data_IF_370298130555
#
_entry.id   IF_370298130555
#
_cell.length_a   1.000
_cell.length_b   1.000
_cell.length_c   1.000
_cell.angle_alpha   90.00
_cell.angle_beta   90.00
_cell.angle_gamma   90.00
#
_symmetry.space_group_name_H-M   'P 1'
#
loop_
_entity.id
_entity.type
_entity.pdbx_description
1 polymer ?
#
# COMPACT_ATOMS: atom_id res chain seq x y z
N UNK A 1 -3.62 31.61 -17.74
CA UNK A 1 -5.17 31.32 -16.33
C UNK A 1 -4.71 31.22 -15.13
N UNK A 2 -4.28 31.73 -14.65
CA UNK A 2 -3.42 31.18 -12.99
C UNK A 2 -4.65 30.05 -12.32
N UNK A 3 -4.84 28.99 -12.02
CA UNK A 3 -5.45 28.32 -10.99
C UNK A 3 -4.31 28.83 -9.25
N UNK A 4 -4.70 29.10 -8.42
CA UNK A 4 -4.33 29.56 -7.18
C UNK A 4 -4.49 28.86 -6.31
N UNK A 5 -5.12 27.37 -6.42
CA UNK A 5 -5.30 26.34 -5.55
C UNK A 5 -4.87 25.02 -4.89
N UNK A 6 -3.81 24.77 -5.85
CA UNK A 6 -2.96 24.02 -5.96
C UNK A 6 -1.89 23.29 -4.54
N UNK A 7 -1.51 24.19 -4.43
CA UNK A 7 -0.10 24.94 -3.28
C UNK A 7 -0.74 24.48 -2.01
N UNK A 8 -1.63 24.51 -1.61
CA UNK A 8 -2.44 23.95 -0.13
C UNK A 8 -2.63 23.09 0.20
N UNK A 9 -2.68 22.01 -1.01
CA UNK A 9 -3.18 20.71 -0.85
C UNK A 9 -2.22 19.76 -0.41
N UNK A 10 -0.85 19.88 -1.53
CA UNK A 10 0.46 19.45 -1.29
C UNK A 10 1.01 19.83 -0.26
N UNK A 11 0.78 20.85 0.46
CA UNK A 11 1.57 21.10 1.93
C UNK A 11 0.53 20.51 2.76
N UNK A 12 -0.68 20.24 3.13
CA UNK A 12 -1.37 19.41 3.89
C UNK A 12 -1.18 18.05 3.50
N UNK A 13 -0.53 17.39 2.42
CA UNK A 13 -0.95 16.43 2.41
C UNK A 13 0.65 15.75 2.64
N UNK A 14 1.54 16.82 2.99
CA UNK A 14 3.24 16.40 3.04
C UNK A 14 3.21 16.69 4.18
N UNK A 15 2.36 17.53 5.30
CA UNK A 15 2.27 17.42 6.60
C UNK A 15 1.51 16.37 7.34
N UNK A 16 0.81 15.73 6.53
CA UNK A 16 -0.19 14.11 6.41
C UNK A 16 0.71 13.33 6.76
N UNK A 17 0.84 13.41 5.48
CA UNK A 17 2.41 11.82 5.30
C UNK A 17 3.24 12.27 7.22
N UNK A 18 4.08 13.07 6.99
CA UNK A 18 4.97 13.26 8.03
C UNK A 18 4.17 13.15 9.24
N UNK A 19 3.46 13.23 9.83
CA UNK A 19 2.31 13.19 11.05
C UNK A 19 2.16 11.52 11.27
N UNK A 20 1.59 10.68 9.90
CA UNK A 20 1.15 9.32 10.04
C UNK A 20 2.77 8.41 10.20
N UNK A 21 4.40 8.95 9.52
CA UNK A 21 5.10 8.80 9.95
C UNK A 21 6.11 8.72 10.79
N UNK A 22 6.03 10.02 11.96
CA UNK A 22 5.68 10.18 13.41
C UNK A 22 4.88 9.32 14.05
N UNK A 23 3.60 8.98 13.77
CA UNK A 23 3.10 8.07 13.99
C UNK A 23 3.47 6.56 14.82
N UNK A 24 3.77 6.05 13.15
CA UNK A 24 4.36 5.30 13.39
C UNK A 24 5.58 4.64 13.62
N UNK A 25 6.46 5.53 13.99
CA UNK A 25 7.56 5.56 15.13
C UNK A 25 7.62 5.77 16.24
N UNK A 26 6.21 6.34 16.61
CA UNK A 26 5.42 5.99 17.91
C UNK A 26 4.87 4.88 18.47
N UNK A 27 4.32 4.10 17.40
CA UNK A 27 3.80 3.05 17.38
C UNK A 27 4.84 1.51 17.43
N UNK A 28 6.18 2.15 16.59
CA UNK A 28 6.97 0.93 17.38
C UNK A 28 8.34 1.21 18.52
N UNK A 29 8.11 2.50 19.21
CA UNK A 29 8.52 2.71 20.58
C UNK A 29 7.32 2.01 21.44
N UNK A 30 5.69 2.04 21.35
CA UNK A 30 4.86 1.18 21.67
C UNK A 30 5.16 -0.65 21.96
N UNK A 31 5.14 -0.51 20.51
CA UNK A 31 5.85 -2.42 20.31
C UNK A 31 6.97 -2.81 21.14
N UNK A 32 8.06 -1.89 21.28
CA UNK A 32 9.36 -1.83 22.32
C UNK A 32 8.76 -2.25 23.89
N UNK A 33 8.08 -1.09 24.56
CA UNK A 33 7.58 -1.14 25.95
C UNK A 33 6.92 -2.14 25.82
N UNK A 34 5.79 -2.45 25.32
CA UNK A 34 4.83 -3.73 25.36
C UNK A 34 5.68 -5.00 24.99
N UNK A 35 7.44 -5.33 24.24
CA UNK A 35 7.37 -5.82 23.55
C UNK A 35 7.03 -7.15 22.87
N UNK A 36 5.93 -6.33 22.21
CA UNK A 36 4.89 -6.69 20.94
C UNK A 36 5.65 -6.85 19.93
N UNK A 37 6.40 -8.13 19.21
CA UNK A 37 7.09 -8.49 17.88
C UNK A 37 5.99 -7.59 16.85
N UNK A 38 4.56 -8.27 17.01
CA UNK A 38 3.87 -7.50 15.93
C UNK A 38 4.02 -5.96 15.69
N UNK A 39 3.85 -5.36 16.64
CA UNK A 39 3.59 -4.16 16.60
C UNK A 39 4.92 -3.58 15.75
N UNK A 40 6.11 -3.90 16.61
CA UNK A 40 7.44 -3.83 16.15
C UNK A 40 7.74 -3.93 14.22
N UNK A 41 7.36 -5.01 13.69
CA UNK A 41 7.62 -5.40 12.53
C UNK A 41 6.73 -4.63 11.52
N UNK A 42 5.30 -4.27 11.78
CA UNK A 42 4.62 -3.78 11.12
C UNK A 42 4.77 -2.42 11.00
N UNK A 43 5.21 -1.87 11.97
CA UNK A 43 5.52 -0.55 12.41
C UNK A 43 6.81 -0.03 11.23
N UNK A 44 8.05 -0.98 11.33
CA UNK A 44 8.96 -1.02 10.67
C UNK A 44 8.86 -1.23 9.03
N UNK A 45 7.69 -1.69 8.55
CA UNK A 45 7.75 -2.42 7.33
C UNK A 45 6.88 -1.11 6.94
N UNK A 46 5.86 -0.68 7.63
CA UNK A 46 5.09 0.31 6.96
C UNK A 46 6.11 2.03 7.03
N UNK A 47 7.15 2.17 8.03
CA UNK A 47 7.73 3.00 7.59
C UNK A 47 8.46 2.92 6.70
N UNK A 48 9.34 1.61 6.29
CA UNK A 48 10.39 1.35 5.05
C UNK A 48 9.60 1.88 3.92
N UNK A 49 8.31 1.03 3.93
CA UNK A 49 7.19 1.06 2.65
C UNK A 49 7.00 2.79 2.53
N UNK A 50 6.61 3.81 3.79
CA UNK A 50 6.38 4.91 3.10
C UNK A 50 7.80 5.66 2.89
N UNK A 51 8.70 5.04 2.99
CA UNK A 51 10.02 5.80 2.60
C UNK A 51 10.41 5.50 0.99
N UNK A 52 9.45 4.68 0.41
CA UNK A 52 10.02 4.32 -1.04
C UNK A 52 9.71 5.52 -1.34
N UNK A 53 9.10 6.63 -1.38
CA UNK A 53 8.30 7.58 -2.66
C UNK A 53 9.32 9.15 -2.34
N UNK A 54 10.16 9.45 -1.24
CA UNK A 54 11.40 10.18 -0.42
C UNK A 54 12.73 9.08 -1.12
N UNK A 55 12.96 8.23 -1.12
CA UNK A 55 13.52 7.48 -2.00
C UNK A 55 14.11 7.34 -3.41
N UNK A 56 12.83 7.29 -3.78
CA UNK A 56 12.93 7.22 -5.47
C UNK A 56 12.91 8.13 -5.61
N UNK A 57 12.70 9.92 -5.10
CA UNK A 57 13.21 11.09 -5.44
C UNK A 57 13.84 11.47 -5.29
N UNK A 58 14.37 11.33 -4.22
CA UNK A 58 16.00 11.70 -3.82
C UNK A 58 17.15 10.60 -4.53
N UNK A 59 17.26 9.57 -4.64
CA UNK A 59 18.16 8.30 -5.09
C UNK A 59 18.17 8.07 -6.57
N UNK A 60 16.63 8.22 -7.43
CA UNK A 60 16.58 8.03 -8.78
C UNK A 60 15.94 9.10 -9.23
N UNK A 61 15.43 10.15 -8.91
CA UNK A 61 14.85 11.29 -9.43
C UNK A 61 13.87 11.21 -10.06
N UNK A 62 12.87 10.37 -9.69
CA UNK A 62 11.33 10.27 -10.12
C UNK A 62 10.87 11.16 -9.24
N UNK A 63 9.73 11.96 -9.60
CA UNK A 63 9.26 13.03 -9.37
C UNK A 63 8.12 12.18 -8.47
N UNK A 64 7.83 12.16 -6.71
CA UNK A 64 6.43 11.52 -6.42
C UNK A 64 5.53 12.70 -6.13
N UNK A 65 4.54 12.40 -6.82
CA UNK A 65 3.02 13.17 -6.49
C UNK A 65 3.22 12.90 -4.92
N UNK A 66 2.72 14.11 -4.63
CA UNK A 66 2.23 13.98 -2.97
C UNK A 66 1.01 13.30 -2.92
N UNK A 67 -0.03 13.53 -3.66
CA UNK A 67 -1.08 12.32 -3.40
C UNK A 67 -0.80 11.10 -3.74
N UNK A 68 -0.04 10.77 -4.46
CA UNK A 68 0.66 9.38 -4.44
C UNK A 68 1.47 9.20 -3.11
N UNK A 69 1.78 9.75 -3.04
CA UNK A 69 3.00 9.36 -1.43
C UNK A 69 1.93 9.55 0.05
N UNK A 70 0.86 10.64 0.10
CA UNK A 70 0.03 10.42 0.87
C UNK A 70 -1.41 8.90 1.01
N UNK A 71 -1.26 8.94 -0.12
CA UNK A 71 -2.46 7.11 -0.75
C UNK A 71 -1.18 6.10 0.15
N UNK A 72 0.08 5.82 -0.56
CA UNK A 72 0.69 4.65 0.44
C UNK A 72 1.28 4.77 1.81
N UNK A 73 1.29 5.80 1.80
CA UNK A 73 1.10 6.02 3.24
C UNK A 73 0.21 6.15 4.59
N UNK A 74 -1.04 6.50 3.75
CA UNK A 74 -2.25 5.90 4.77
C UNK A 74 -2.70 4.89 4.41
N UNK A 75 -2.18 3.57 3.70
CA UNK A 75 -2.31 2.17 3.49
C UNK A 75 -1.64 1.38 4.31
N UNK A 76 -0.60 1.62 4.69
CA UNK A 76 0.41 1.08 5.59
C UNK A 76 0.43 1.60 7.05
N UNK A 77 -0.25 3.16 7.43
CA UNK A 77 0.07 3.29 8.79
C UNK A 77 -1.93 2.81 9.10
N UNK A 78 -3.02 2.26 8.54
CA UNK A 78 -3.59 1.67 8.67
C UNK A 78 -3.35 0.27 9.52
N UNK A 79 -2.89 -0.37 8.37
CA UNK A 79 -2.17 -2.01 8.48
C UNK A 79 -1.31 -1.55 9.77
N UNK A 80 -0.63 -0.51 10.59
CA UNK A 80 0.46 -0.84 11.38
C UNK A 80 -0.71 -0.43 13.10
N UNK A 81 -1.32 0.64 12.23
CA UNK A 81 -2.45 0.96 13.47
C UNK A 81 -3.39 0.07 14.21
N UNK A 82 -3.80 -0.95 12.89
CA UNK A 82 -4.90 -2.28 13.42
C UNK A 82 -3.88 -3.31 14.24
N UNK A 83 -2.54 -2.87 14.63
CA UNK A 83 -1.87 -4.03 15.42
C UNK A 83 -2.08 -3.19 16.95
N UNK A 84 -1.57 -2.26 16.78
CA UNK A 84 -1.42 -1.48 18.14
C UNK A 84 -2.36 -1.65 19.41
N UNK A 85 -3.46 -1.62 19.18
CA UNK A 85 -4.86 -1.91 20.79
C UNK A 85 -4.66 -1.12 21.66
N UNK A 86 -5.94 -0.92 22.19
CA UNK A 86 -6.15 0.06 23.17
C UNK A 86 -5.11 0.20 24.53
N UNK A 87 -3.99 1.04 24.71
CA UNK A 87 -3.56 0.97 26.06
C UNK A 87 -4.62 0.29 27.52
N UNK A 88 -4.28 -0.61 27.90
CA UNK A 88 -4.51 -1.66 29.17
C UNK A 88 -5.35 -2.67 28.58
N UNK A 89 -5.83 -2.79 27.53
CA UNK A 89 -6.75 -3.78 26.56
C UNK A 89 -5.84 -4.56 25.60
N UNK A 90 -6.13 -6.36 26.05
CA UNK A 90 -5.91 -7.06 24.89
C UNK A 90 -6.53 -6.86 23.35
N UNK A 91 -6.81 -5.75 22.99
CA UNK A 91 -8.09 -5.33 22.17
C UNK A 91 -6.97 -4.56 20.98
N UNK A 92 -6.64 -5.11 19.84
CA UNK A 92 -6.31 -4.45 18.67
C UNK A 92 -7.13 -4.08 17.65
N UNK A 93 -7.10 -3.38 16.88
CA UNK A 93 -8.13 -2.54 16.36
C UNK A 93 -8.74 -4.04 15.30
N UNK A 94 -7.63 -4.82 14.33
CA UNK A 94 -7.90 -6.37 14.34
C UNK A 94 -8.76 -6.91 14.69
N UNK A 95 -8.82 -7.40 16.04
CA UNK A 95 -9.79 -8.38 17.13
C UNK A 95 -11.19 -7.12 17.40
N UNK A 96 -11.12 -6.05 17.56
CA UNK A 96 -12.36 -5.43 17.69
C UNK A 96 -13.22 -4.66 16.87
N UNK A 97 -12.73 -4.06 15.39
CA UNK A 97 -13.57 -3.60 14.16
C UNK A 97 -13.46 -4.59 13.12
N UNK A 98 -14.58 -5.12 13.42
CA UNK A 98 -15.03 -6.67 12.39
C UNK A 98 -14.18 -5.85 10.89
N UNK A 99 -14.82 -5.24 10.39
CA UNK A 99 -14.68 -4.13 8.92
C UNK A 99 -13.07 -3.72 9.27
N UNK A 100 -12.29 -3.90 9.82
CA UNK A 100 -10.85 -3.09 9.38
C UNK A 100 -9.85 -4.17 8.96
N UNK A 101 -9.81 -5.02 9.19
CA UNK A 101 -9.08 -5.96 8.20
C UNK A 101 -9.34 -5.94 6.20
N UNK A 102 -10.80 -6.04 6.14
CA UNK A 102 -10.75 -5.85 5.07
C UNK A 102 -10.87 -4.62 4.37
N UNK A 103 -10.58 -3.53 5.52
CA UNK A 103 -10.29 -2.02 4.87
C UNK A 103 -9.47 -1.98 4.54
N UNK A 104 -8.28 -2.69 5.69
CA UNK A 104 -6.99 -2.29 5.22
C UNK A 104 -6.61 -3.26 3.63
N UNK A 105 -7.58 -4.55 3.56
CA UNK A 105 -7.11 -5.40 2.19
C UNK A 105 -7.21 -4.57 1.10
N UNK A 106 -8.36 -3.75 1.19
CA UNK A 106 -9.01 -2.91 -0.01
C UNK A 106 -8.02 -1.54 -0.33
N UNK A 107 -7.42 -0.90 1.00
CA UNK A 107 -6.52 0.08 0.48
C UNK A 107 -4.80 -0.60 0.58
N UNK A 108 -4.89 -1.59 1.14
CA UNK A 108 -3.68 -2.13 0.28
C UNK A 108 -3.47 -2.98 -0.73
N UNK A 109 -4.47 -3.33 -1.50
CA UNK A 109 -4.33 -3.82 -2.80
C UNK A 109 -4.44 -2.60 -3.60
N UNK A 110 -5.13 -1.89 -3.73
CA UNK A 110 -5.27 -0.31 -3.96
C UNK A 110 -3.85 -0.11 -4.61
N UNK A 111 -3.11 0.44 -3.75
CA UNK A 111 -1.83 0.32 -3.69
C UNK A 111 -1.25 -0.52 -4.74
N UNK A 112 -1.32 -1.74 -4.16
CA UNK A 112 -0.28 -3.03 -5.18
C UNK A 112 -0.91 -2.70 -6.34
N UNK A 113 -2.14 -3.03 -6.83
CA UNK A 113 -2.99 -2.31 -8.34
C UNK A 113 -2.28 -0.95 -8.83
N UNK A 114 -2.07 0.32 -8.06
CA UNK A 114 -0.98 1.35 -8.68
C UNK A 114 0.04 0.47 -8.64
N UNK A 115 0.83 0.15 -8.28
CA UNK A 115 2.08 -0.47 -8.85
C UNK A 115 2.43 -1.36 -10.01
N UNK A 116 1.24 -2.57 -9.84
CA UNK A 116 1.15 -3.48 -11.15
C UNK A 116 0.62 -2.04 -12.38
N UNK A 117 -0.42 -1.70 -12.21
CA UNK A 117 -0.51 -0.29 -13.55
C UNK A 117 0.85 0.13 -13.58
N UNK A 118 1.45 0.48 -12.93
CA UNK A 118 2.95 1.69 -13.31
C UNK A 118 3.86 0.50 -13.72
N UNK A 119 3.72 -0.16 -13.40
CA UNK A 119 5.12 -0.83 -14.08
C UNK A 119 4.79 -1.34 -15.01
N UNK A 120 3.58 -1.87 -15.62
CA UNK A 120 2.95 -2.31 -17.16
C UNK A 120 3.06 -1.46 -17.96
N UNK A 121 2.65 -0.19 -17.61
CA UNK A 121 2.31 1.10 -18.26
C UNK A 121 3.65 2.02 -18.53
N UNK A 122 4.83 1.61 -18.12
CA UNK A 122 6.13 2.00 -18.28
C UNK A 122 6.77 1.15 -19.24
N UNK A 123 6.39 -0.43 -18.88
CA UNK A 123 6.95 -1.44 -20.39
C UNK A 123 6.39 -0.77 -21.71
N UNK A 124 4.92 -0.92 -21.73
CA UNK A 124 3.88 -0.72 -22.95
C UNK A 124 4.75 0.81 -23.89
N UNK A 125 4.86 1.76 -23.06
CA UNK A 125 5.42 3.05 -23.17
C UNK A 125 6.95 3.13 -23.73
N UNK A 126 8.15 2.19 -22.92
CA UNK A 126 9.21 1.95 -23.65
C UNK A 126 9.24 0.76 -24.71
N UNK A 127 8.56 0.24 -24.68
CA UNK A 127 8.67 -1.01 -26.10
C UNK A 127 7.48 -0.99 -26.89
N UNK A 128 8.25 -0.42 -28.20
CA UNK A 128 6.73 -0.64 -29.37
C UNK A 128 6.40 -1.65 -29.68
N UNK A 129 6.86 -3.13 -29.42
CA UNK A 129 6.35 -3.90 -30.04
C UNK A 129 5.47 -4.46 -28.52
N UNK A 130 4.96 -4.01 -27.79
CA UNK A 130 4.20 -4.13 -26.42
C UNK A 130 3.16 -3.13 -26.80
N UNK A 131 1.82 -3.31 -26.83
CA UNK A 131 0.43 -2.55 -26.64
C UNK A 131 -0.46 -3.31 -26.12
N UNK A 132 -1.01 -2.98 -24.97
CA UNK A 132 -2.07 -3.23 -24.18
C UNK A 132 -2.87 -2.72 -24.15
N UNK A 133 -3.73 -2.80 -24.67
CA UNK A 133 -5.60 -2.87 -24.77
C UNK A 133 -6.40 -2.48 -23.27
N UNK A 134 -6.60 -1.04 -23.10
CA UNK A 134 -7.23 -0.65 -21.93
C UNK A 134 -8.23 -1.98 -20.84
N UNK A 135 -8.79 -2.31 -21.85
CA UNK A 135 -9.46 -3.77 -21.49
C UNK A 135 -8.87 -4.92 -20.72
N UNK A 136 -7.83 -5.13 -21.55
CA UNK A 136 -6.92 -6.40 -21.28
C UNK A 136 -5.72 -5.64 -20.15
N UNK A 137 -5.69 -4.26 -20.23
CA UNK A 137 -5.06 -3.72 -18.96
C UNK A 137 -6.05 -4.03 -17.12
N UNK A 138 -7.28 -3.60 -17.62
CA UNK A 138 -8.40 -3.74 -16.52
C UNK A 138 -8.22 -5.24 -15.82
N UNK A 139 -8.40 -6.42 -16.47
CA UNK A 139 -8.43 -7.79 -16.61
C UNK A 139 -7.07 -8.11 -15.91
N UNK A 140 -5.96 -7.98 -16.22
CA UNK A 140 -4.40 -7.75 -15.95
C UNK A 140 -4.51 -7.12 -14.52
N UNK A 141 -5.00 -5.98 -14.37
CA UNK A 141 -4.81 -5.60 -13.05
C UNK A 141 -5.58 -6.66 -11.62
N UNK A 142 -6.67 -6.92 -12.19
CA UNK A 142 -7.97 -7.90 -11.49
C UNK A 142 -7.33 -9.21 -10.97
N UNK A 143 -6.25 -9.87 -12.16
CA UNK A 143 -5.48 -10.60 -11.83
C UNK A 143 -4.70 -11.00 -11.06
N UNK A 144 -3.83 -9.72 -11.35
CA UNK A 144 -2.46 -9.25 -10.68
C UNK A 144 -2.97 -9.22 -9.26
N UNK A 145 -3.71 -8.41 -8.59
CA UNK A 145 -4.24 -7.98 -7.56
C UNK A 145 -4.34 -9.12 -6.92
N UNK A 146 -5.75 -9.77 -7.57
CA UNK A 146 -5.86 -11.39 -6.73
C UNK A 146 -5.20 -12.47 -6.90
N UNK A 147 -4.05 -12.48 -7.39
CA UNK A 147 -3.29 -13.21 -7.11
C UNK A 147 -1.98 -12.97 -6.03
N UNK A 148 -1.45 -11.64 -6.22
CA UNK A 148 -1.24 -10.69 -4.60
C UNK A 148 -1.98 -11.26 -3.47
N UNK A 149 -3.38 -11.06 -3.48
CA UNK A 149 -4.06 -10.93 -2.18
C UNK A 149 -3.53 -12.91 -1.81
N UNK A 150 -3.63 -13.82 -2.86
CA UNK A 150 -3.66 -15.12 -2.60
C UNK A 150 -2.22 -15.52 -2.09
N UNK A 151 -0.94 -14.94 -2.31
CA UNK A 151 -0.08 -14.75 -2.14
C UNK A 151 0.39 -13.99 -0.24
N UNK A 152 -0.66 -13.23 -0.44
CA UNK A 152 -0.56 -12.33 1.06
C UNK A 152 -1.01 -13.67 2.23
N UNK A 153 -1.97 -14.19 1.97
CA UNK A 153 -2.85 -14.94 2.52
C UNK A 153 -1.59 -15.89 3.18
N UNK A 154 -1.18 -16.56 1.98
CA UNK A 154 -0.72 -17.88 2.32
C UNK A 154 0.83 -17.23 3.12
N UNK A 155 1.14 -15.78 2.80
CA UNK A 155 2.12 -15.49 4.25
C UNK A 155 1.78 -15.26 5.27
N UNK A 156 0.50 -14.48 5.49
CA UNK A 156 -0.10 -15.12 6.85
C UNK A 156 -0.47 -15.98 7.90
N UNK A 157 -0.90 -17.21 6.99
CA UNK A 157 -0.87 -18.77 7.46
C UNK A 157 0.29 -19.02 7.77
N UNK A 158 1.61 -19.04 6.71
CA UNK A 158 3.12 -19.85 7.19
C UNK A 158 3.40 -18.49 7.96
N UNK A 159 3.36 -17.48 8.63
CA UNK A 159 3.81 -16.86 9.53
C UNK A 159 3.21 -16.89 10.71
N UNK A 160 1.81 -17.37 10.97
CA UNK A 160 1.34 -17.40 11.82
C UNK A 160 1.57 -19.17 12.43
N UNK A 161 1.36 -19.71 11.10
CA UNK A 161 2.44 -21.52 12.05
C UNK A 161 3.34 -21.34 12.37
N UNK A 162 4.38 -20.70 11.62
CA UNK A 162 5.76 -20.51 11.92
C UNK A 162 6.08 -19.91 13.72
N UNK A 163 4.67 -18.94 14.14
CA UNK A 163 5.03 -18.85 15.20
C UNK A 163 4.43 -19.47 16.71
N UNK A 164 3.42 -20.51 16.10
CA UNK A 164 2.95 -21.16 16.49
C UNK A 164 3.60 -22.18 17.37
N UNK A 165 4.56 -23.02 16.23
CA UNK A 165 5.65 -23.92 16.42
C UNK A 165 6.59 -23.55 16.92
N UNK A 166 7.18 -21.82 16.88
CA UNK A 166 8.36 -21.73 18.08
C UNK A 166 7.76 -21.08 19.31
N UNK A 167 6.35 -21.09 19.84
CA UNK A 167 5.51 -20.89 20.93
C UNK A 167 5.47 -19.14 21.37
N UNK A 168 5.89 -18.38 19.82
CA UNK A 168 5.41 -16.85 19.92
C UNK A 168 4.07 -16.58 19.91
N UNK A 169 3.84 -15.23 19.99
CA UNK A 169 2.65 -14.84 19.49
C UNK A 169 2.52 -14.75 18.43
N UNK A 170 0.94 -15.05 17.44
CA UNK A 170 1.79 -14.47 16.12
C UNK A 170 1.40 -12.75 15.74
N UNK A 171 2.74 -12.78 15.09
CA UNK A 171 2.99 -11.48 14.00
C UNK A 171 1.56 -11.45 12.87
N UNK A 172 1.17 -11.90 12.60
CA UNK A 172 -0.27 -11.33 11.51
C UNK A 172 -1.60 -12.00 12.01
N UNK A 173 -2.81 -11.96 12.15
CA UNK A 173 -3.69 -12.09 12.11
C UNK A 173 -4.30 -12.74 11.18
N UNK A 174 -4.65 -14.37 11.57
CA UNK A 174 -5.53 -14.88 10.50
C UNK A 174 -6.78 -15.47 11.41
N UNK A 175 -7.83 -15.00 10.58
CA UNK A 175 -9.40 -15.22 11.72
C UNK A 175 -9.53 -16.54 10.70
N UNK A 176 -9.36 -16.97 9.70
CA UNK A 176 -10.15 -18.46 9.50
C UNK A 176 -10.26 -17.97 7.89
N UNK A 177 -10.98 -18.92 7.35
CA UNK A 177 -11.18 -19.11 5.96
C UNK A 177 -12.88 -18.64 5.36
N UNK A 178 -13.42 -17.69 6.05
CA UNK A 178 -14.78 -17.04 5.90
C UNK A 178 -14.03 -15.56 5.31
N UNK A 179 -12.85 -15.08 6.40
CA UNK A 179 -12.03 -14.12 6.29
C UNK A 179 -11.53 -14.04 5.14
N UNK A 180 -10.67 -14.96 4.94
CA UNK A 180 -9.63 -14.64 3.66
C UNK A 180 -10.47 -14.67 2.43
N UNK A 181 -11.94 -15.30 2.41
CA UNK A 181 -12.49 -15.14 1.57
C UNK A 181 -13.44 -13.33 0.89
N UNK A 182 -13.30 -12.99 2.27
CA UNK A 182 -13.73 -11.49 2.65
C UNK A 182 -12.30 -10.77 2.14
N UNK A 183 -11.42 -11.07 2.08
CA UNK A 183 -10.18 -10.04 1.89
C UNK A 183 -9.96 -10.46 0.51
N UNK A 184 -9.87 -11.46 0.02
CA UNK A 184 -9.81 -11.62 -1.23
C UNK A 184 -10.67 -10.50 -2.18
N UNK A 185 -12.50 -11.02 -1.95
CA UNK A 185 -13.50 -9.88 -2.23
C UNK A 185 -13.00 -8.08 -2.13
N UNK A 186 -12.15 -8.04 -1.11
CA UNK A 186 -12.43 -6.53 -0.80
C UNK A 186 -10.89 -6.41 -1.50
N UNK A 187 -9.57 -6.97 -2.05
CA UNK A 187 -8.83 -6.97 -2.51
C UNK A 187 -9.32 -6.60 -4.14
N UNK A 188 -9.93 -7.28 -4.39
CA UNK A 188 -10.56 -7.52 -5.43
C UNK A 188 -11.57 -6.05 -5.81
N UNK A 189 -12.28 -5.02 -4.69
CA UNK A 189 -12.48 -3.93 -4.91
C UNK A 189 -11.69 -2.89 -4.96
N UNK A 190 -10.42 -3.18 -4.34
CA UNK A 190 -9.54 -1.98 -4.17
C UNK A 190 -8.99 -2.25 -5.71
N UNK A 191 -8.85 -3.45 -6.32
CA UNK A 191 -8.21 -3.91 -7.74
C UNK A 191 -9.48 -2.45 -8.67
N UNK A 192 -10.56 -2.84 -8.38
CA UNK A 192 -11.72 -2.51 -9.39
C UNK A 192 -11.57 -1.22 -9.62
N UNK A 193 -11.45 -0.12 -8.17
CA UNK A 193 -10.97 1.57 -8.38
C UNK A 193 -10.34 1.87 -8.84
N UNK A 194 -9.02 0.98 -8.79
CA UNK A 194 -7.42 1.31 -9.02
C UNK A 194 -7.48 1.34 -10.90
N UNK A 195 -8.46 -0.05 -11.05
CA UNK A 195 -8.39 -0.07 -12.79
C UNK A 195 -9.29 0.78 -13.18
N UNK A 196 -10.51 1.31 -13.01
CA UNK A 196 -11.21 2.24 -13.03
C UNK A 196 -10.39 3.99 -13.35
N UNK A 197 -9.82 4.15 -12.49
CA UNK A 197 -9.38 5.25 -11.94
C UNK A 197 -7.88 5.54 -12.96
N UNK A 198 -7.14 4.58 -12.69
CA UNK A 198 -6.02 4.52 -13.48
C UNK A 198 -5.82 4.55 -14.75
N UNK A 199 -7.17 3.73 -15.49
CA UNK A 199 -7.51 4.56 -17.13
C UNK A 199 -7.69 5.91 -17.48
N UNK A 200 -7.54 6.72 -16.40
CA UNK A 200 -8.42 7.53 -16.47
C UNK A 200 -6.95 8.92 -16.12
N UNK A 201 -6.30 8.89 -15.12
CA UNK A 201 -5.62 9.50 -13.64
C UNK A 201 -3.85 9.05 -14.52
N UNK A 202 -3.97 7.44 -13.34
CA UNK A 202 -2.34 6.91 -13.79
C UNK A 202 -1.73 7.25 -14.78
N UNK A 203 -2.56 7.44 -16.34
CA UNK A 203 -1.81 7.51 -17.26
C UNK A 203 -1.00 8.82 -17.47
N UNK A 204 -1.67 9.83 -16.76
CA UNK A 204 -1.19 11.27 -16.89
C UNK A 204 0.61 11.08 -15.82
N UNK A 205 0.61 10.45 -14.85
CA UNK A 205 1.38 10.45 -14.32
C UNK A 205 2.74 9.37 -14.68
N UNK A 206 2.28 8.47 -15.38
CA UNK A 206 3.60 7.27 -16.25
C UNK A 206 3.83 8.03 -17.50
N UNK A 207 3.09 8.94 -17.62
CA UNK A 207 3.59 9.80 -19.27
C UNK A 207 4.67 10.88 -18.65
N UNK A 208 4.62 11.35 -18.00
CA UNK A 208 5.24 12.59 -17.33
C UNK A 208 6.52 12.02 -16.72
N UNK A 209 6.79 10.46 -16.22
CA UNK A 209 7.63 9.90 -16.07
C UNK A 209 8.19 9.13 -17.10
N UNK A 210 7.64 8.79 -18.06
CA UNK A 210 8.45 8.14 -19.39
C UNK A 210 9.02 9.57 -19.97
N UNK A 211 8.12 10.70 -20.48
CA UNK A 211 8.81 12.00 -20.85
C UNK A 211 10.26 12.27 -20.49
N UNK A 212 10.32 12.17 -18.89
CA UNK A 212 11.54 12.68 -18.11
C UNK A 212 12.74 11.67 -18.42
N UNK A 213 12.45 10.46 -18.85
CA UNK A 213 13.63 9.34 -18.99
C UNK A 213 13.92 9.64 -20.34
N UNK A 214 13.45 9.71 -21.71
CA UNK A 214 13.51 9.71 -23.00
C UNK A 214 14.75 11.62 -22.87
N UNK A 215 14.11 12.53 -21.87
CA UNK A 215 14.64 13.99 -22.29
C UNK A 215 15.92 13.74 -21.68
N UNK A 216 16.17 12.57 -20.64
CA UNK A 216 17.57 12.28 -20.29
C UNK A 216 18.83 11.18 -21.21
N UNK A 217 17.86 10.83 -21.84
CA UNK A 217 18.74 9.49 -22.86
C UNK A 217 19.08 10.13 -24.32
N UNK A 218 18.73 11.47 -25.02
CA UNK A 218 18.77 12.10 -25.70
C UNK A 218 20.16 13.36 -25.64
#
# INVERSE_FOLDING_TARGET
MNRPTLHLGDRLERRLVWVMQVGLVGMFFIGLDRRNTGIIVNSLIGLAVAQLPPLMERDYDIPMDPTLTLWITVAVFFHALGTVGIPGADLSFYRSVWWWDHLTHALSASVVAAAGYATVRAIDLHTDKIHLPSKFMFVFLLLFVLAFGVLWEVLEFVVSEAARVVGGEPILTQYGLEDTMLDLVFNAVGAIVVALWGTAYLSGVVGALAEQFDDRSG
#
